data_IF_417761704000
#
_entry.id   IF_417761704000
#
_cell.length_a   1.000
_cell.length_b   1.000
_cell.length_c   1.000
_cell.angle_alpha   90.00
_cell.angle_beta   90.00
_cell.angle_gamma   90.00
#
_symmetry.space_group_name_H-M   'P 1'
#
loop_
_entity.id
_entity.type
_entity.pdbx_description
1 polymer ?
#
# COMPACT_ATOMS: atom_id res chain seq x y z
N UNK A 1 5.17 -23.54 37.76
CA UNK A 1 4.58 -21.88 37.03
C UNK A 1 4.23 -22.38 35.43
N UNK A 2 3.11 -23.20 35.28
CA UNK A 2 3.06 -23.68 33.87
C UNK A 2 2.50 -22.04 33.10
N UNK A 3 2.77 -21.81 32.22
CA UNK A 3 2.15 -20.65 31.67
C UNK A 3 2.22 -20.66 30.13
N UNK A 4 1.67 -22.29 29.60
CA UNK A 4 1.47 -22.41 28.52
C UNK A 4 0.34 -21.95 27.77
N UNK A 5 0.32 -20.44 27.65
CA UNK A 5 -0.48 -19.45 27.05
C UNK A 5 -0.40 -20.12 25.48
N UNK A 6 -0.98 -21.28 25.09
CA UNK A 6 -1.57 -21.36 23.83
C UNK A 6 -2.85 -20.66 23.12
N UNK A 7 -2.57 -19.24 22.90
CA UNK A 7 -3.60 -17.83 22.41
C UNK A 7 -3.48 -17.85 21.66
N UNK A 8 -3.05 -17.67 20.62
CA UNK A 8 -4.57 -17.56 19.02
C UNK A 8 -4.18 -16.02 18.39
N UNK A 9 -3.30 -16.29 17.58
CA UNK A 9 -3.68 -15.37 15.79
C UNK A 9 -3.44 -14.22 16.52
N UNK A 10 -1.85 -13.83 16.21
CA UNK A 10 -0.98 -12.98 15.69
C UNK A 10 -0.94 -13.16 14.25
N UNK A 11 -1.91 -13.53 13.07
CA UNK A 11 -1.26 -12.67 12.07
C UNK A 11 -0.17 -12.14 11.80
N UNK A 12 0.75 -12.03 12.03
CA UNK A 12 1.59 -11.08 11.35
C UNK A 12 1.58 -10.93 9.64
N UNK A 13 0.27 -10.37 10.07
CA UNK A 13 0.10 -9.89 8.40
C UNK A 13 0.91 -8.81 8.38
N UNK A 14 1.99 -8.86 7.69
CA UNK A 14 2.89 -7.89 7.43
C UNK A 14 2.71 -6.29 7.89
N UNK A 15 3.45 -5.94 8.30
CA UNK A 15 3.30 -4.91 9.15
C UNK A 15 3.91 -4.10 8.61
N UNK A 16 3.95 -3.66 6.98
CA UNK A 16 4.31 -2.92 6.43
C UNK A 16 2.89 -1.83 6.20
N UNK A 17 2.45 -0.59 6.28
CA UNK A 17 1.50 0.17 6.57
C UNK A 17 0.91 0.37 5.07
N UNK A 18 1.14 -0.62 4.13
CA UNK A 18 1.35 -0.29 3.05
C UNK A 18 0.08 -1.32 2.37
N UNK A 19 -0.72 -0.37 1.82
CA UNK A 19 -2.61 -0.66 1.42
C UNK A 19 -2.48 -0.35 -0.22
N UNK A 20 -2.95 -1.75 -0.49
CA UNK A 20 -3.64 -1.58 -2.23
C UNK A 20 -4.69 -0.41 -2.74
N UNK A 21 -4.26 0.09 -2.90
CA UNK A 21 -5.65 1.19 -3.32
C UNK A 21 -5.55 1.88 -5.03
N UNK A 22 -6.72 2.00 -5.62
CA UNK A 22 -6.36 2.43 -6.68
C UNK A 22 -6.56 3.96 -7.05
N UNK A 23 -5.53 4.44 -7.98
CA UNK A 23 -5.29 5.88 -8.12
C UNK A 23 -5.11 6.07 -9.59
N UNK A 24 -5.35 7.37 -10.21
CA UNK A 24 -6.12 7.66 -11.40
C UNK A 24 -4.29 8.31 -11.68
N UNK A 25 -4.22 7.92 -13.20
CA UNK A 25 -2.89 8.50 -13.49
C UNK A 25 -3.19 9.86 -14.03
N UNK A 26 -2.16 10.74 -13.33
CA UNK A 26 -2.80 12.09 -13.94
C UNK A 26 -2.65 13.06 -15.45
N UNK A 27 -2.01 11.57 -16.01
CA UNK A 27 -1.68 12.12 -17.35
C UNK A 27 -2.41 11.23 -18.61
N UNK A 28 -2.81 9.81 -18.06
CA UNK A 28 -3.71 9.00 -19.05
C UNK A 28 -4.95 8.62 -18.31
N UNK A 29 -5.18 8.95 -17.34
CA UNK A 29 -7.04 8.74 -16.36
C UNK A 29 -7.00 7.58 -16.26
N UNK A 30 -6.00 6.47 -16.56
CA UNK A 30 -6.22 4.96 -15.81
C UNK A 30 -6.36 5.33 -14.96
N UNK A 31 -6.95 3.91 -14.31
CA UNK A 31 -6.91 3.70 -12.80
C UNK A 31 -6.34 2.53 -12.54
N UNK A 32 -5.09 2.36 -11.97
CA UNK A 32 -3.83 1.31 -11.22
C UNK A 32 -4.18 1.50 -10.11
N UNK A 33 -4.26 0.11 -10.14
CA UNK A 33 -4.06 -0.42 -8.61
C UNK A 33 -2.57 -1.03 -7.75
N UNK A 34 -2.18 0.40 -7.16
CA UNK A 34 -0.82 0.44 -6.69
C UNK A 34 -0.73 0.06 -5.09
N UNK A 35 0.55 -0.19 -4.61
CA UNK A 35 0.47 -0.07 -3.48
C UNK A 35 0.64 1.34 -2.83
N UNK A 36 0.25 1.52 -2.06
CA UNK A 36 0.33 3.37 -1.28
C UNK A 36 1.15 3.28 0.02
N UNK A 37 1.90 4.19 0.58
CA UNK A 37 2.33 3.91 2.34
C UNK A 37 1.09 3.96 3.37
N UNK A 38 0.96 3.76 4.35
CA UNK A 38 0.31 4.25 5.24
C UNK A 38 0.42 5.95 5.78
N UNK A 39 1.80 6.48 5.60
CA UNK A 39 1.53 7.81 5.85
C UNK A 39 2.12 8.59 4.69
N UNK A 40 2.14 9.97 4.33
CA UNK A 40 3.34 10.82 3.62
C UNK A 40 3.16 10.46 1.93
N UNK A 41 3.65 10.57 1.13
CA UNK A 41 3.34 10.52 -0.21
C UNK A 41 4.85 9.72 -0.45
N UNK A 42 4.32 8.89 -1.60
CA UNK A 42 5.27 8.06 -2.75
C UNK A 42 5.21 8.06 -3.91
N UNK A 43 6.18 8.61 -4.92
CA UNK A 43 6.14 8.71 -6.07
C UNK A 43 6.29 7.21 -6.73
N UNK A 44 5.57 7.09 -7.97
CA UNK A 44 5.11 6.15 -8.26
C UNK A 44 5.17 5.95 -10.12
N UNK A 45 5.75 4.95 -11.13
CA UNK A 45 5.65 5.24 -12.11
C UNK A 45 3.99 4.85 -12.57
N UNK A 46 3.20 5.33 -13.73
CA UNK A 46 2.25 5.21 -14.68
C UNK A 46 2.86 3.50 -15.68
N UNK A 47 2.91 2.10 -15.64
CA UNK A 47 3.35 1.23 -16.16
C UNK A 47 2.79 1.41 -17.68
N UNK A 48 1.99 2.30 -18.29
CA UNK A 48 1.29 2.83 -19.24
C UNK A 48 2.09 3.79 -19.97
N UNK A 49 2.35 5.08 -19.26
CA UNK A 49 2.54 6.18 -20.21
C UNK A 49 4.28 6.55 -19.48
N UNK A 50 4.43 6.12 -18.48
CA UNK A 50 5.71 5.74 -17.91
C UNK A 50 6.04 7.38 -17.40
N UNK A 51 5.19 7.97 -17.04
CA UNK A 51 4.72 8.85 -15.90
C UNK A 51 4.67 8.83 -14.49
N UNK A 52 5.58 9.68 -14.01
CA UNK A 52 5.77 9.53 -12.63
C UNK A 52 4.83 10.58 -11.95
N UNK A 53 4.11 9.90 -10.76
CA UNK A 53 3.61 10.80 -10.00
C UNK A 53 2.92 10.28 -8.58
N UNK A 54 2.96 11.64 -7.70
CA UNK A 54 2.68 11.18 -6.19
C UNK A 54 1.06 10.93 -6.01
N UNK A 55 1.47 9.52 -5.19
CA UNK A 55 0.42 9.28 -4.45
C UNK A 55 0.51 9.59 -2.76
N UNK A 56 -0.47 9.89 -2.70
CA UNK A 56 -0.76 10.57 -0.41
C UNK A 56 -1.14 9.17 -0.18
N UNK A 57 -0.90 8.93 0.80
CA UNK A 57 -1.54 8.37 2.12
C UNK A 57 -2.46 8.95 2.77
N UNK A 58 -3.55 8.80 2.75
CA UNK A 58 -4.61 9.10 2.77
C UNK A 58 -4.94 10.20 4.44
#
# INVERSE_FOLDING_TARGET
>A
MERNRKSSSASKSDGSGRHMREVACPTCTVHLQVQVPASGSETIECGMCQHPFLVSAH
#
